data_IF_493273122029
#
_entry.id   IF_493273122029
#
_cell.length_a   1.000
_cell.length_b   1.000
_cell.length_c   1.000
_cell.angle_alpha   90.00
_cell.angle_beta   90.00
_cell.angle_gamma   90.00
#
_symmetry.space_group_name_H-M   'P 1'
#
loop_
_entity.id
_entity.type
_entity.pdbx_description
1 polymer ?
#
# COMPACT_ATOMS: atom_id res chain seq x y z
N UNK A 1 -18.64 10.11 -13.10
CA UNK A 1 -17.42 8.56 -13.10
C UNK A 1 -16.87 9.88 -14.49
N UNK A 2 -15.43 10.46 -14.42
CA UNK A 2 -15.00 10.85 -15.33
C UNK A 2 -14.13 9.58 -16.40
N UNK A 3 -14.33 9.51 -17.48
CA UNK A 3 -13.56 8.77 -17.85
C UNK A 3 -12.66 9.40 -19.28
N UNK A 4 -11.33 8.53 -19.37
CA UNK A 4 -10.63 9.02 -20.46
C UNK A 4 -9.74 7.66 -21.27
N UNK A 5 -10.12 8.12 -22.68
CA UNK A 5 -9.52 7.38 -23.33
C UNK A 5 -7.96 7.69 -24.04
N UNK A 6 -7.01 6.62 -23.35
CA UNK A 6 -5.82 6.83 -23.67
C UNK A 6 -4.97 5.74 -24.93
N UNK A 7 -4.52 5.78 -25.70
CA UNK A 7 -3.92 4.43 -26.44
C UNK A 7 -2.34 4.60 -26.42
N UNK A 8 -2.28 3.46 -26.42
CA UNK A 8 -0.08 3.19 -25.80
C UNK A 8 -0.01 2.95 -26.73
N UNK A 9 1.38 4.08 -26.58
CA UNK A 9 2.54 4.44 -27.60
C UNK A 9 3.20 2.33 -28.17
N UNK A 10 4.24 3.06 -29.30
CA UNK A 10 4.51 1.60 -29.80
C UNK A 10 5.23 1.01 -28.66
N UNK A 11 5.75 1.82 -27.60
CA UNK A 11 6.98 1.00 -26.35
C UNK A 11 6.29 0.65 -25.52
N UNK A 12 4.89 1.02 -25.35
CA UNK A 12 3.85 0.27 -23.88
C UNK A 12 4.13 1.37 -23.16
N UNK A 13 3.98 2.77 -23.18
CA UNK A 13 3.93 3.45 -22.51
C UNK A 13 2.39 4.43 -23.17
N UNK A 14 1.76 4.53 -21.22
CA UNK A 14 0.54 5.63 -21.43
C UNK A 14 0.92 6.49 -20.98
N UNK A 15 0.29 7.91 -21.23
CA UNK A 15 0.32 9.09 -20.87
C UNK A 15 -0.67 9.22 -19.97
N UNK A 16 -0.62 10.25 -18.87
CA UNK A 16 -1.53 10.61 -18.05
C UNK A 16 -2.44 12.02 -18.20
N UNK A 17 -3.64 12.43 -19.07
CA UNK A 17 -3.53 13.61 -19.45
C UNK A 17 -3.60 14.78 -18.37
N UNK A 18 -3.52 16.39 -18.83
CA UNK A 18 -3.66 17.24 -17.41
C UNK A 18 -4.66 17.03 -17.02
N UNK A 19 -5.85 16.94 -17.21
CA UNK A 19 -7.22 17.30 -16.02
C UNK A 19 -6.71 15.76 -15.23
N UNK A 20 -6.56 14.34 -15.48
CA UNK A 20 -5.94 13.47 -14.80
C UNK A 20 -5.38 13.85 -13.84
N UNK A 21 -3.88 14.63 -14.18
CA UNK A 21 -3.06 14.73 -13.40
C UNK A 21 -3.09 15.90 -12.24
N UNK A 22 -3.80 17.03 -12.72
CA UNK A 22 -4.77 18.18 -12.14
C UNK A 22 -6.00 17.41 -10.77
N UNK A 23 -6.74 16.51 -11.49
CA UNK A 23 -7.55 15.71 -10.27
C UNK A 23 -6.91 15.09 -9.37
N UNK A 24 -6.28 13.96 -9.59
CA UNK A 24 -5.07 13.39 -8.81
C UNK A 24 -3.92 13.90 -7.58
N UNK A 25 -3.53 15.13 -7.98
CA UNK A 25 -2.71 16.72 -7.35
C UNK A 25 -1.36 15.75 -8.03
N UNK A 26 -0.82 15.64 -9.27
CA UNK A 26 -0.12 14.54 -9.41
C UNK A 26 1.24 15.73 -10.05
N UNK A 27 2.68 15.88 -9.65
CA UNK A 27 3.40 16.85 -10.16
C UNK A 27 4.93 16.04 -10.50
N UNK A 28 5.54 16.48 -11.56
CA UNK A 28 5.94 15.81 -11.58
C UNK A 28 7.74 15.49 -10.81
N UNK A 29 7.66 13.74 -10.96
CA UNK A 29 8.95 13.45 -10.04
C UNK A 29 7.77 12.83 -8.95
N UNK A 30 6.60 12.67 -9.20
CA UNK A 30 6.00 11.90 -8.15
C UNK A 30 5.83 9.98 -8.16
N UNK A 31 6.15 9.44 -7.61
CA UNK A 31 5.66 8.17 -7.79
C UNK A 31 4.54 7.63 -7.74
N UNK A 32 4.11 6.64 -8.40
CA UNK A 32 3.19 5.55 -8.79
C UNK A 32 3.22 4.53 -9.07
N UNK A 33 2.29 3.78 -8.30
CA UNK A 33 2.39 2.65 -7.83
C UNK A 33 0.92 1.45 -8.84
N UNK A 34 1.29 0.90 -9.28
CA UNK A 34 0.82 -0.07 -9.70
C UNK A 34 0.39 -1.24 -9.51
N UNK A 35 -1.25 -1.39 -9.36
CA UNK A 35 -1.83 -3.04 -8.57
C UNK A 35 -2.10 -3.62 -9.56
N UNK A 36 -2.29 -4.87 -9.95
CA UNK A 36 -3.20 -5.47 -10.46
C UNK A 36 -4.48 -6.12 -9.60
N UNK A 37 -5.38 -5.90 -9.49
CA UNK A 37 -7.30 -6.67 -8.59
C UNK A 37 -7.89 -6.99 -9.77
N UNK A 38 -8.15 -8.55 -9.63
CA UNK A 38 -9.31 -8.60 -10.30
C UNK A 38 -9.31 -8.52 -11.89
N UNK A 39 -7.89 -8.24 -12.77
CA UNK A 39 -7.41 -8.20 -14.00
C UNK A 39 -7.88 -6.64 -14.36
N UNK A 40 -7.98 -5.81 -13.15
CA UNK A 40 -8.11 -4.44 -13.46
C UNK A 40 -6.42 -3.47 -12.54
N UNK A 41 -6.08 -2.88 -14.13
CA UNK A 41 -4.93 -1.69 -13.26
C UNK A 41 -5.64 -0.69 -12.38
N UNK A 42 -4.91 -1.08 -11.30
CA UNK A 42 -5.23 0.17 -9.74
C UNK A 42 -4.59 0.89 -9.97
N UNK A 43 -4.09 2.30 -10.15
CA UNK A 43 -2.90 3.25 -10.21
C UNK A 43 -3.29 3.78 -9.16
N UNK A 44 -2.38 4.30 -7.90
CA UNK A 44 -2.34 4.72 -6.86
C UNK A 44 -0.77 5.90 -6.73
N UNK A 45 -1.13 7.32 -6.68
CA UNK A 45 -0.03 7.77 -6.78
C UNK A 45 0.36 7.81 -5.18
N UNK A 46 1.58 8.30 -5.17
CA UNK A 46 2.68 8.13 -4.01
C UNK A 46 3.08 9.76 -3.65
N UNK A 47 2.29 10.72 -3.90
CA UNK A 47 2.34 12.05 -3.84
C UNK A 47 2.70 12.87 -2.16
N UNK A 48 2.26 11.68 -1.28
CA UNK A 48 1.78 12.06 0.03
C UNK A 48 2.70 12.45 1.18
N UNK A 49 3.02 13.62 1.63
CA UNK A 49 3.99 13.54 2.41
C UNK A 49 3.98 12.98 3.86
N UNK A 50 4.66 12.24 4.17
CA UNK A 50 4.20 11.76 5.58
C UNK A 50 3.78 13.00 6.91
N UNK A 51 4.55 14.02 6.63
CA UNK A 51 3.98 14.69 7.40
C UNK A 51 2.52 15.14 7.42
N UNK A 52 2.39 15.38 6.05
CA UNK A 52 0.37 15.33 5.61
C UNK A 52 -0.27 14.66 6.30
N UNK A 53 0.56 13.51 6.54
CA UNK A 53 -0.58 12.61 7.95
C UNK A 53 -0.33 12.92 9.07
N UNK A 54 -0.05 13.49 9.79
CA UNK A 54 0.76 14.09 11.22
C UNK A 54 -0.58 14.41 11.96
N UNK A 55 -1.02 13.38 12.70
CA UNK A 55 -2.34 14.14 13.16
C UNK A 55 -3.62 12.92 12.48
N UNK A 56 -3.98 12.40 11.28
CA UNK A 56 -4.67 11.77 10.94
C UNK A 56 -5.48 10.91 11.05
N UNK A 57 -4.53 10.11 12.36
CA UNK A 57 -5.43 9.32 13.21
C UNK A 57 -6.12 9.83 14.30
N UNK A 58 -6.01 10.98 14.83
CA UNK A 58 -6.66 11.68 15.66
C UNK A 58 -6.10 11.19 17.01
N UNK A 59 -7.34 11.48 18.32
CA UNK A 59 -7.06 10.81 19.64
C UNK A 59 -7.43 9.60 19.45
N UNK A 60 -6.16 8.48 19.97
CA UNK A 60 -6.63 7.11 20.29
C UNK A 60 -7.91 6.90 21.17
N UNK A 61 -8.83 5.95 20.56
CA UNK A 61 -9.38 6.10 21.13
C UNK A 61 -9.89 5.32 23.23
N UNK A 62 -8.37 4.69 23.31
CA UNK A 62 -8.55 3.74 24.31
C UNK A 62 -6.97 4.80 25.09
N UNK A 63 -6.51 6.18 24.66
CA UNK A 63 -5.47 6.67 24.98
C UNK A 63 -4.25 5.63 24.61
N UNK A 64 -3.07 6.20 24.98
CA UNK A 64 -1.77 5.75 24.79
C UNK A 64 -1.75 4.54 24.96
N UNK A 65 -0.73 3.14 24.39
CA UNK A 65 -1.09 2.18 24.87
C UNK A 65 0.50 2.13 25.17
N UNK A 66 0.60 1.27 26.49
CA UNK A 66 2.27 0.56 27.05
C UNK A 66 2.56 0.08 26.07
N UNK A 67 4.09 -0.41 26.58
CA UNK A 67 4.99 -1.10 25.73
C UNK A 67 4.42 -2.72 25.76
N UNK A 68 3.92 -2.69 27.48
CA UNK A 68 3.67 -4.02 27.78
C UNK A 68 1.83 -4.31 26.99
N UNK A 69 1.46 -3.95 26.52
CA UNK A 69 0.11 -4.09 25.65
C UNK A 69 0.14 -4.25 24.58
N UNK A 70 1.48 -3.53 23.82
CA UNK A 70 1.88 -3.68 22.32
C UNK A 70 2.11 -4.94 22.23
N UNK A 71 3.60 -5.33 23.45
CA UNK A 71 3.91 -6.73 23.28
C UNK A 71 2.94 -7.64 23.08
N UNK A 72 2.14 -7.83 24.23
CA UNK A 72 0.68 -8.51 24.32
C UNK A 72 0.02 -8.66 23.05
N UNK A 73 -0.55 -7.79 22.03
CA UNK A 73 -1.12 -7.46 21.03
C UNK A 73 -0.39 -8.15 20.17
N UNK A 74 1.08 -8.11 19.89
CA UNK A 74 1.65 -8.63 18.56
C UNK A 74 1.70 -10.23 18.73
N UNK A 75 2.11 -10.65 20.14
CA UNK A 75 2.05 -11.97 20.79
C UNK A 75 0.74 -12.95 20.20
N UNK A 76 -0.24 -12.24 20.60
CA UNK A 76 -2.03 -12.21 20.15
C UNK A 76 -1.99 -12.78 19.11
N UNK A 77 -1.60 -11.84 18.44
CA UNK A 77 -1.63 -11.60 16.45
C UNK A 77 -0.56 -11.93 15.75
N UNK A 78 0.34 -11.87 15.63
CA UNK A 78 1.27 -12.12 15.02
C UNK A 78 1.27 -13.77 15.51
N UNK A 79 1.54 -14.30 16.92
CA UNK A 79 1.72 -15.68 16.79
C UNK A 79 0.92 -16.45 16.27
N UNK A 80 -0.49 -15.94 16.02
CA UNK A 80 -1.41 -16.73 15.27
C UNK A 80 -1.28 -17.27 13.53
N UNK A 81 -0.73 -16.00 13.08
CA UNK A 81 -0.18 -16.28 11.90
C UNK A 81 1.08 -16.84 11.58
N UNK A 82 1.86 -16.73 12.33
CA UNK A 82 2.92 -17.38 12.15
C UNK A 82 3.16 -19.48 12.26
N UNK A 83 1.71 -19.25 12.51
CA UNK A 83 1.64 -20.42 12.41
C UNK A 83 0.48 -20.79 10.91
N UNK A 84 -0.10 -20.50 10.48
CA UNK A 84 -0.77 -20.61 8.82
C UNK A 84 0.57 -20.49 7.82
N UNK A 85 1.24 -20.14 8.05
CA UNK A 85 2.63 -19.89 7.25
C UNK A 85 3.15 -21.28 7.20
N UNK A 86 2.46 -22.72 6.42
CA UNK A 86 3.40 -23.38 6.14
C UNK A 86 4.72 -23.93 5.82
N UNK A 87 5.14 -24.67 6.20
CA UNK A 87 6.36 -25.06 5.54
C UNK A 87 7.69 -24.15 5.39
N UNK A 88 8.06 -24.88 7.08
CA UNK A 88 9.43 -24.66 7.25
C UNK A 88 10.32 -26.27 7.97
N UNK A 89 10.22 -27.13 7.15
CA UNK A 89 10.28 -28.64 7.69
C UNK A 89 11.76 -28.25 8.00
N UNK A 90 12.50 -28.27 9.08
CA UNK A 90 14.07 -28.47 8.73
C UNK A 90 14.54 -29.81 8.31
N UNK A 91 13.61 -30.73 8.14
CA UNK A 91 14.42 -31.66 7.07
C UNK A 91 14.67 -31.46 5.63
N UNK A 92 14.37 -30.38 5.15
CA UNK A 92 14.73 -29.74 3.38
C UNK A 92 15.73 -29.14 3.76
N UNK A 93 16.36 -29.58 4.68
CA UNK A 93 17.73 -28.56 4.49
C UNK A 93 18.67 -29.70 4.71
N UNK A 94 18.85 -30.88 4.17
CA UNK A 94 19.73 -32.17 4.42
C UNK A 94 19.43 -33.47 3.24
N UNK A 95 19.48 -32.66 1.65
CA UNK A 95 19.67 -33.28 0.50
C UNK A 95 20.51 -33.00 -0.46
#
# INVERSE_FOLDING_TARGET
>A
MKTWEVTMSAKGQITIPKEMRELLNLSPGDQIVYSVIDGEIVITPKNIDLKDLAGFLGKAPNGHATLEEIDEAVVQTAGANALSTGGNDPSDLAA
#
